data_IF_388912211080
#
_entry.id   IF_388912211080
#
_cell.length_a   1.000
_cell.length_b   1.000
_cell.length_c   1.000
_cell.angle_alpha   90.00
_cell.angle_beta   90.00
_cell.angle_gamma   90.00
#
_symmetry.space_group_name_H-M   'P 1'
#
loop_
_entity.id
_entity.type
_entity.pdbx_description
1 polymer ?
#
# COMPACT_ATOMS: atom_id res chain seq x y z
N UNK A 1 40.19 -24.39 34.70
CA UNK A 1 39.19 -23.56 34.06
C UNK A 1 39.63 -22.19 34.29
N UNK A 2 39.83 -21.58 33.18
CA UNK A 2 40.29 -20.25 33.54
C UNK A 2 39.30 -19.38 33.15
N UNK A 3 38.62 -18.68 34.21
CA UNK A 3 37.31 -17.76 33.80
C UNK A 3 37.76 -16.34 33.21
N UNK A 4 36.87 -16.79 31.47
CA UNK A 4 37.53 -15.73 30.68
C UNK A 4 36.95 -14.30 31.41
N UNK A 5 37.84 -13.45 31.72
CA UNK A 5 37.25 -12.27 32.73
C UNK A 5 36.83 -11.20 31.14
N UNK A 6 35.50 -11.27 30.56
CA UNK A 6 35.26 -9.96 29.69
C UNK A 6 34.94 -8.91 30.32
N UNK A 7 35.88 -7.66 29.53
CA UNK A 7 36.13 -6.37 30.49
C UNK A 7 34.12 -6.51 29.84
N UNK A 8 34.04 -5.09 31.03
CA UNK A 8 32.42 -4.27 31.26
C UNK A 8 32.17 -3.74 29.91
N UNK A 9 33.51 -2.93 29.67
CA UNK A 9 33.53 -2.26 28.03
C UNK A 9 32.76 -3.39 26.93
N UNK A 10 33.37 -4.32 26.75
CA UNK A 10 33.06 -5.25 25.43
C UNK A 10 31.39 -6.20 25.36
N UNK A 11 31.16 -6.35 27.09
CA UNK A 11 29.51 -6.34 27.19
C UNK A 11 28.77 -5.25 26.60
N UNK A 12 29.26 -3.93 26.93
CA UNK A 12 28.25 -2.55 26.81
C UNK A 12 28.67 -2.74 24.90
N UNK A 13 29.86 -2.91 24.63
CA UNK A 13 29.76 -2.32 22.92
C UNK A 13 28.86 -3.77 22.20
N UNK A 14 28.69 -4.83 22.81
CA UNK A 14 27.97 -5.89 22.45
C UNK A 14 26.28 -5.73 22.61
N UNK A 15 26.08 -5.05 23.59
CA UNK A 15 24.68 -4.57 23.60
C UNK A 15 24.03 -3.65 22.54
N UNK A 16 25.28 -2.35 22.63
CA UNK A 16 25.03 -1.86 21.75
C UNK A 16 24.79 -2.04 19.99
N UNK A 17 25.71 -2.90 19.35
CA UNK A 17 25.90 -3.71 18.25
C UNK A 17 24.53 -4.41 17.56
N UNK A 18 24.30 -5.52 18.50
CA UNK A 18 22.97 -5.81 18.98
C UNK A 18 21.49 -5.11 19.13
N UNK A 19 22.01 -3.82 19.38
CA UNK A 19 20.55 -3.35 19.25
C UNK A 19 20.27 -2.12 17.90
N UNK A 20 21.84 -2.03 17.44
CA UNK A 20 21.59 -1.42 16.45
C UNK A 20 21.36 -2.72 15.26
N UNK A 21 22.12 -3.76 15.52
CA UNK A 21 21.50 -4.79 14.41
C UNK A 21 20.16 -4.95 14.17
N UNK A 22 19.37 -4.98 15.42
CA UNK A 22 17.83 -5.38 15.17
C UNK A 22 16.73 -3.76 14.99
N UNK A 23 17.20 -2.34 15.34
CA UNK A 23 16.89 -1.52 15.00
C UNK A 23 17.17 -1.74 13.44
N UNK A 24 18.40 -1.44 13.13
CA UNK A 24 18.60 -1.01 11.78
C UNK A 24 17.51 -1.38 10.53
N UNK A 25 17.17 -3.10 10.18
CA UNK A 25 16.10 -3.12 9.60
C UNK A 25 14.74 -2.30 9.23
N UNK A 26 13.93 -1.40 10.96
CA UNK A 26 13.65 -0.74 10.60
C UNK A 26 13.28 0.99 9.90
N UNK A 27 15.21 0.97 9.71
CA UNK A 27 15.09 2.10 9.97
C UNK A 27 14.87 2.61 7.99
N UNK A 28 14.77 1.47 7.35
CA UNK A 28 14.53 1.96 5.52
C UNK A 28 13.67 1.19 5.23
N UNK A 29 12.54 1.93 4.36
CA UNK A 29 12.00 1.10 3.53
C UNK A 29 11.90 0.94 1.93
N UNK A 30 11.73 0.29 1.53
CA UNK A 30 11.82 0.14 -0.22
C UNK A 30 10.60 0.03 -0.72
N UNK A 31 10.00 1.14 -1.63
CA UNK A 31 8.84 0.98 -2.25
C UNK A 31 8.58 0.89 -3.94
N UNK A 32 8.52 -0.68 -4.04
CA UNK A 32 8.72 -0.89 -5.25
C UNK A 32 8.24 -0.20 -6.75
N UNK A 33 8.19 0.03 -7.87
CA UNK A 33 8.24 0.70 -8.85
C UNK A 33 6.66 0.46 -9.59
N UNK A 34 5.75 1.36 -9.28
CA UNK A 34 4.12 1.00 -9.88
C UNK A 34 3.73 1.21 -8.29
N UNK A 35 4.33 1.28 -7.48
CA UNK A 35 3.75 1.17 -6.08
C UNK A 35 3.61 2.93 -5.21
N UNK A 36 3.07 2.84 -4.35
CA UNK A 36 2.95 3.84 -3.46
C UNK A 36 2.59 3.41 -1.98
N UNK A 37 3.73 3.93 -1.15
CA UNK A 37 3.41 3.58 0.65
C UNK A 37 2.95 4.57 1.27
N UNK A 38 1.93 3.90 2.13
CA UNK A 38 1.35 4.98 2.82
C UNK A 38 1.63 4.68 4.10
N UNK A 39 2.16 5.44 5.35
CA UNK A 39 2.62 5.33 6.59
C UNK A 39 1.60 5.47 7.90
N UNK A 40 1.50 4.20 8.71
CA UNK A 40 0.56 4.92 9.95
C UNK A 40 1.22 4.70 11.10
N UNK A 41 1.16 5.88 11.90
CA UNK A 41 1.55 6.24 13.13
C UNK A 41 0.56 5.96 14.02
N UNK A 42 0.87 4.47 14.99
CA UNK A 42 0.24 3.95 16.07
C UNK A 42 -1.87 4.40 15.44
N UNK A 43 -1.77 4.03 14.12
CA UNK A 43 -3.43 3.63 13.72
C UNK A 43 -3.89 5.52 13.06
N UNK A 44 -2.84 6.77 13.37
CA UNK A 44 -2.65 7.77 12.33
C UNK A 44 -2.21 7.94 10.90
N UNK A 45 -2.83 7.70 9.85
CA UNK A 45 -2.71 8.26 8.62
C UNK A 45 -1.81 8.95 8.48
N UNK A 46 -0.37 8.79 7.49
CA UNK A 46 0.45 9.83 7.72
C UNK A 46 0.19 10.55 5.77
N UNK A 47 -0.11 11.94 6.09
CA UNK A 47 -0.62 12.61 4.98
C UNK A 47 0.16 12.29 3.69
N UNK A 48 1.49 12.38 3.51
CA UNK A 48 2.50 12.39 2.88
C UNK A 48 2.54 10.96 1.88
N UNK A 49 2.23 10.90 1.06
CA UNK A 49 1.86 9.50 0.60
C UNK A 49 4.20 8.99 0.37
N UNK A 50 4.53 8.01 0.30
CA UNK A 50 5.79 7.73 -0.23
C UNK A 50 5.95 7.05 -1.42
N UNK A 51 6.15 7.95 -2.34
CA UNK A 51 6.76 6.88 -4.00
C UNK A 51 7.65 5.82 -3.59
N UNK A 52 7.66 5.50 -5.41
CA UNK A 52 8.64 4.71 -5.33
C UNK A 52 10.10 4.86 -5.25
N UNK A 53 10.83 3.87 -4.92
CA UNK A 53 11.92 4.10 -4.23
C UNK A 53 12.11 3.53 -3.06
N UNK A 54 13.51 4.28 -2.47
CA UNK A 54 14.42 4.09 -1.19
C UNK A 54 14.15 5.08 -0.16
N UNK A 55 13.30 4.66 0.70
CA UNK A 55 13.13 6.10 1.53
C UNK A 55 14.16 5.67 2.93
N UNK A 56 14.74 6.35 3.21
CA UNK A 56 15.74 6.67 4.67
C UNK A 56 15.77 8.12 5.22
N UNK A 57 16.15 8.27 6.02
CA UNK A 57 15.69 7.35 7.38
C UNK A 57 14.28 7.64 7.52
N UNK A 58 13.43 6.45 8.14
CA UNK A 58 11.91 6.50 8.48
C UNK A 58 11.48 5.82 9.53
N UNK A 59 10.70 6.38 10.28
CA UNK A 59 10.48 6.12 11.83
C UNK A 59 10.18 4.83 12.12
N UNK A 60 10.79 4.09 12.91
CA UNK A 60 10.12 2.27 12.66
C UNK A 60 9.59 1.88 13.43
N UNK A 61 8.45 2.54 13.97
CA UNK A 61 7.25 2.48 14.54
C UNK A 61 6.13 3.02 13.17
N UNK A 62 6.55 2.91 12.07
CA UNK A 62 5.59 2.81 10.94
C UNK A 62 4.65 2.18 10.78
N UNK A 63 4.04 1.82 10.38
CA UNK A 63 3.22 0.43 9.52
C UNK A 63 3.06 1.00 7.95
N UNK A 64 2.99 -0.06 7.34
CA UNK A 64 3.14 1.00 6.02
C UNK A 64 2.03 -0.43 5.27
N UNK A 65 1.54 0.69 4.12
CA UNK A 65 0.29 -0.20 3.40
C UNK A 65 0.59 0.60 2.07
N UNK A 66 0.74 -0.44 1.33
CA UNK A 66 1.56 -0.63 -0.34
C UNK A 66 0.21 -0.09 -1.17
N UNK A 67 -0.20 0.78 -2.02
CA UNK A 67 -1.11 0.49 -2.81
C UNK A 67 -0.89 0.15 -4.61
N UNK A 68 -1.06 -0.18 -5.33
CA UNK A 68 -0.77 -0.34 -6.80
C UNK A 68 -1.53 0.61 -7.42
N UNK A 69 -0.50 1.53 -8.21
CA UNK A 69 -1.05 3.14 -8.60
C UNK A 69 -1.52 3.11 -9.94
N UNK A 70 -0.53 1.23 -10.71
CA UNK A 70 -0.35 1.47 -11.91
C UNK A 70 -1.94 1.57 -12.65
N UNK A 71 -1.76 1.91 -13.71
CA UNK A 71 -3.00 1.70 -14.73
C UNK A 71 -3.74 0.03 -15.28
N UNK A 72 -4.95 0.06 -14.42
CA UNK A 72 -5.75 -1.33 -14.95
C UNK A 72 -6.99 -1.06 -15.60
N UNK A 73 -7.15 -2.64 -16.30
CA UNK A 73 -8.41 -2.43 -16.57
C UNK A 73 -9.17 -3.48 -16.02
N UNK A 74 -10.58 -2.89 -16.08
CA UNK A 74 -11.41 -3.74 -15.53
C UNK A 74 -12.72 -4.25 -16.66
N UNK A 75 -12.43 -5.45 -17.08
CA UNK A 75 -13.99 -5.87 -18.01
C UNK A 75 -15.14 -5.86 -17.62
N UNK A 76 -16.02 -5.35 -17.65
CA UNK A 76 -17.08 -5.68 -16.98
C UNK A 76 -18.93 -5.98 -18.59
N UNK A 77 -19.21 -7.29 -18.21
CA UNK A 77 -20.12 -7.53 -19.10
C UNK A 77 -21.72 -6.92 -18.91
N UNK A 78 -22.01 -6.39 -19.54
CA UNK A 78 -23.65 -5.90 -19.61
C UNK A 78 -24.89 -6.17 -20.67
N UNK A 79 -25.61 -6.81 -20.30
CA UNK A 79 -26.85 -6.98 -21.16
C UNK A 79 -27.94 -6.09 -21.63
N UNK A 80 -27.77 -5.20 -22.38
CA UNK A 80 -28.34 -3.75 -22.63
C UNK A 80 -29.30 -4.59 -24.01
N UNK A 81 -30.93 -4.31 -23.86
CA UNK A 81 -31.96 -4.44 -24.28
C UNK A 81 -32.12 -3.61 -25.85
N UNK A 82 -31.73 -4.23 -27.41
CA UNK A 82 -31.80 -3.81 -28.19
C UNK A 82 -33.61 -2.86 -28.25
N UNK A 83 -33.68 -1.73 -29.08
CA UNK A 83 -34.88 -1.65 -29.15
C UNK A 83 -35.40 -2.56 -30.19
N UNK A 84 -35.32 -3.35 -30.58
CA UNK A 84 -35.85 -4.57 -31.30
C UNK A 84 -36.11 -5.51 -30.09
N UNK A 85 -36.10 -5.52 -28.75
CA UNK A 85 -36.58 -6.32 -27.63
C UNK A 85 -35.44 -7.70 -27.86
N UNK A 86 -34.14 -7.49 -28.29
CA UNK A 86 -33.08 -8.87 -28.38
C UNK A 86 -32.32 -7.99 -27.34
N UNK A 87 -31.62 -9.42 -26.81
CA UNK A 87 -30.45 -9.18 -25.46
C UNK A 87 -29.29 -9.12 -26.06
N UNK A 88 -28.76 -8.01 -26.36
CA UNK A 88 -27.67 -8.00 -26.89
C UNK A 88 -25.76 -7.56 -25.62
N UNK A 89 -25.27 -8.72 -25.78
CA UNK A 89 -24.18 -8.24 -24.83
C UNK A 89 -22.61 -7.86 -25.18
N UNK A 90 -23.18 -6.58 -24.06
CA UNK A 90 -21.66 -5.40 -24.60
C UNK A 90 -20.48 -5.82 -23.61
N UNK A 91 -19.54 -6.03 -24.44
CA UNK A 91 -18.28 -6.19 -23.03
C UNK A 91 -17.63 -4.82 -23.01
N UNK A 92 -17.83 -3.69 -21.78
CA UNK A 92 -17.26 -2.40 -21.67
C UNK A 92 -16.12 -2.83 -21.01
N UNK A 93 -14.95 -2.34 -21.21
CA UNK A 93 -13.38 -2.46 -20.61
C UNK A 93 -13.17 -0.80 -20.30
N UNK A 94 -13.18 -0.72 -18.95
CA UNK A 94 -12.26 0.63 -17.89
C UNK A 94 -11.37 0.60 -17.82
N UNK A 95 -10.50 1.31 -18.14
CA UNK A 95 -9.17 1.49 -17.64
C UNK A 95 -9.41 2.87 -16.60
N UNK A 96 -8.32 2.41 -15.27
CA UNK A 96 -8.55 2.89 -14.57
C UNK A 96 -7.59 3.43 -13.50
N UNK A 97 -6.65 4.19 -12.73
CA UNK A 97 -5.66 4.10 -12.07
C UNK A 97 -5.61 4.49 -11.11
N UNK A 98 -4.76 4.33 -9.74
CA UNK A 98 -5.35 5.65 -8.29
C UNK A 98 -4.35 6.61 -8.88
N UNK A 99 -4.71 7.99 -8.29
CA UNK A 99 -3.97 9.01 -8.07
C UNK A 99 -2.80 8.72 -6.53
N UNK A 100 -1.52 9.08 -7.11
CA UNK A 100 -0.75 9.15 -5.91
C UNK A 100 -0.97 9.97 -4.71
N UNK A 101 -1.27 11.08 -4.74
CA UNK A 101 -1.71 12.07 -3.41
C UNK A 101 -3.27 11.78 -2.67
N UNK A 102 -3.95 10.96 -3.71
CA UNK A 102 -5.31 10.65 -3.10
C UNK A 102 -5.15 9.54 -2.19
N UNK A 103 -3.82 8.26 -2.22
CA UNK A 103 -3.99 7.33 -1.31
C UNK A 103 -3.92 7.59 -0.16
N UNK A 104 -3.17 8.25 0.93
CA UNK A 104 -3.36 8.23 2.04
C UNK A 104 -4.89 8.84 2.42
N UNK A 105 -6.12 9.51 1.65
CA UNK A 105 -7.15 9.96 1.74
C UNK A 105 -8.31 8.50 1.88
N UNK A 106 -7.79 7.88 0.67
CA UNK A 106 -8.38 6.44 0.32
C UNK A 106 -8.02 5.18 1.38
N UNK A 107 -6.78 5.93 2.06
CA UNK A 107 -6.54 4.51 3.02
C UNK A 107 -7.35 4.78 4.80
N UNK A 108 -7.88 6.30 4.50
CA UNK A 108 -8.44 6.91 6.07
C UNK A 108 -9.91 6.64 5.66
N UNK A 109 -11.02 6.22 4.70
CA UNK A 109 -12.24 6.35 4.16
C UNK A 109 -12.25 5.04 3.87
N UNK A 110 -11.86 3.65 3.24
CA UNK A 110 -11.79 2.94 2.65
C UNK A 110 -10.78 1.88 2.88
N UNK A 111 -9.85 1.73 3.66
CA UNK A 111 -8.98 0.77 4.40
C UNK A 111 -8.09 0.67 3.27
N UNK A 112 -8.09 -0.87 2.89
CA UNK A 112 -7.02 -1.63 2.31
C UNK A 112 -7.26 -1.46 0.66
N UNK A 113 -6.21 -1.61 -0.07
CA UNK A 113 -6.24 -1.57 -1.42
C UNK A 113 -6.89 -2.25 -2.51
N UNK A 114 -7.31 -3.69 -1.83
CA UNK A 114 -8.72 -4.41 -2.00
C UNK A 114 -9.99 -4.49 -2.08
N UNK A 115 -10.03 -3.08 -0.84
CA UNK A 115 -11.83 -2.80 -0.18
C UNK A 115 -11.96 -1.67 -1.19
N UNK A 116 -11.29 -0.69 -1.77
CA UNK A 116 -11.52 0.32 -2.60
C UNK A 116 -11.72 -0.04 -3.65
N UNK A 117 -11.55 -1.18 -4.62
CA UNK A 117 -11.97 -1.78 -5.90
C UNK A 117 -13.33 -2.30 -5.89
N UNK A 118 -13.33 -3.08 -4.65
CA UNK A 118 -14.66 -3.77 -4.17
C UNK A 118 -15.95 -2.91 -3.92
N UNK A 119 -15.26 -1.71 -2.83
CA UNK A 119 -16.72 -1.04 -2.45
C UNK A 119 -16.70 0.23 -3.14
N UNK A 120 -16.10 1.28 -3.99
CA UNK A 120 -16.07 2.19 -4.44
C UNK A 120 -16.30 2.17 -6.32
N UNK A 121 -15.70 1.27 -6.70
CA UNK A 121 -15.50 1.28 -8.36
C UNK A 121 -16.47 0.57 -9.21
N UNK A 122 -16.70 -0.76 -8.58
CA UNK A 122 -17.55 -1.92 -9.28
C UNK A 122 -18.67 -1.62 -8.96
N UNK A 123 -19.63 -0.66 -7.51
CA UNK A 123 -21.08 -0.57 -8.08
C UNK A 123 -21.26 1.04 -8.55
N UNK A 124 -20.32 2.06 -8.79
CA UNK A 124 -20.52 3.27 -9.53
C UNK A 124 -19.96 2.45 -11.22
N UNK A 125 -19.48 1.21 -11.58
CA UNK A 125 -19.27 1.31 -13.10
C UNK A 125 -20.62 0.84 -13.17
N UNK A 126 -21.00 -0.37 -12.74
CA UNK A 126 -22.28 -1.06 -13.34
C UNK A 126 -23.25 -0.21 -12.95
N UNK A 127 -23.38 0.74 -12.14
CA UNK A 127 -24.74 2.18 -12.22
C UNK A 127 -24.69 2.79 -13.26
N UNK A 128 -23.65 3.01 -13.94
CA UNK A 128 -23.40 3.68 -15.14
C UNK A 128 -23.76 3.10 -16.44
N UNK A 129 -23.77 2.11 -16.31
CA UNK A 129 -24.12 1.15 -17.51
C UNK A 129 -25.59 0.54 -17.24
N UNK A 130 -26.74 1.07 -16.08
CA UNK A 130 -27.84 1.07 -16.48
C UNK A 130 -28.51 1.87 -17.29
#
# INVERSE_FOLDING_TARGET
>A
MEKIKIPKSLIFISVIVVTFMWFGSSLYQKVPAGYVAVATLFGEVQSNPYEEGLHIPVNPFYEWYLYDVRQKSHLEEANVPSQDQLQTKIQVSVQFRLEKTGVPMILKESGTAADVLILHIVPKLRSLLR
#
